data_IF_640319707512
#
_entry.id   IF_640319707512
#
_cell.length_a   1.000
_cell.length_b   1.000
_cell.length_c   1.000
_cell.angle_alpha   90.00
_cell.angle_beta   90.00
_cell.angle_gamma   90.00
#
_symmetry.space_group_name_H-M   'P 1'
#
loop_
_entity.id
_entity.type
_entity.pdbx_description
1 polymer ?
#
# COMPACT_ATOMS: atom_id res chain seq x y z
N UNK A 1 -1.52 -11.52 -3.15
CA UNK A 1 -2.80 -10.46 -2.27
C UNK A 1 -3.39 -10.14 -4.02
N UNK A 2 -2.55 -9.59 -5.02
CA UNK A 2 -3.43 -9.39 -6.00
C UNK A 2 -4.66 -10.36 -6.76
N UNK A 3 -4.35 -11.66 -6.45
CA UNK A 3 -4.97 -12.68 -7.22
C UNK A 3 -6.56 -12.39 -6.59
N UNK A 4 -6.74 -12.21 -5.52
CA UNK A 4 -8.05 -12.26 -4.34
C UNK A 4 -9.10 -10.46 -5.18
N UNK A 5 -8.20 -9.51 -5.25
CA UNK A 5 -9.14 -8.61 -5.77
C UNK A 5 -9.60 -8.88 -6.92
N UNK A 6 -9.29 -9.26 -8.05
CA UNK A 6 -9.70 -9.38 -9.13
C UNK A 6 -11.18 -10.08 -9.17
N UNK A 7 -11.40 -11.49 -8.35
CA UNK A 7 -11.86 -12.04 -7.76
C UNK A 7 -13.45 -11.35 -6.89
N UNK A 8 -12.95 -10.51 -6.17
CA UNK A 8 -13.86 -9.63 -5.36
C UNK A 8 -14.19 -8.56 -5.86
N UNK A 9 -13.84 -7.80 -7.40
CA UNK A 9 -14.23 -6.67 -8.39
C UNK A 9 -13.42 -5.31 -7.70
N UNK A 10 -12.69 -5.79 -7.04
CA UNK A 10 -12.04 -4.66 -5.73
C UNK A 10 -10.58 -4.24 -6.81
N UNK A 11 -10.39 -2.73 -6.75
CA UNK A 11 -9.03 -2.32 -7.02
C UNK A 11 -8.42 -1.59 -5.53
N UNK A 12 -7.17 -1.37 -6.01
CA UNK A 12 -6.40 -0.44 -5.14
C UNK A 12 -6.95 1.05 -5.42
N UNK A 13 -7.58 1.65 -4.28
CA UNK A 13 -7.55 3.13 -4.44
C UNK A 13 -6.85 3.74 -4.33
N UNK A 14 -5.43 3.69 -4.28
CA UNK A 14 -4.83 4.49 -4.21
C UNK A 14 -3.05 4.25 -5.51
N UNK A 15 -3.79 4.00 -6.41
CA UNK A 15 -2.62 3.49 -7.42
C UNK A 15 -3.86 3.37 -8.88
N UNK A 16 -2.83 3.43 -9.78
CA UNK A 16 -3.65 3.35 -11.11
C UNK A 16 -3.19 1.56 -11.31
N UNK A 17 -3.76 0.96 -12.19
CA UNK A 17 -3.86 -0.41 -12.88
C UNK A 17 -2.41 -0.95 -13.59
N UNK A 18 -1.63 -0.08 -14.08
CA UNK A 18 -0.43 -0.26 -14.97
C UNK A 18 0.63 0.11 -14.03
N UNK A 19 0.47 0.57 -12.70
CA UNK A 19 1.61 1.30 -11.82
C UNK A 19 2.42 -0.54 -10.66
N UNK A 20 3.63 -0.01 -10.79
CA UNK A 20 3.77 -1.44 -9.48
C UNK A 20 3.74 -0.67 -8.57
N UNK A 21 2.61 -1.43 -7.33
CA UNK A 21 2.22 -0.86 -6.39
C UNK A 21 3.53 -0.54 -5.28
N UNK A 22 4.41 -2.03 -5.32
CA UNK A 22 5.79 -1.80 -3.93
C UNK A 22 6.40 -0.98 -4.50
N UNK A 23 6.92 -0.17 -5.41
CA UNK A 23 7.49 0.62 -6.12
C UNK A 23 6.63 2.10 -5.85
N UNK A 24 5.65 2.16 -5.95
CA UNK A 24 4.43 3.41 -6.07
C UNK A 24 4.60 3.78 -4.29
N UNK A 25 4.55 2.59 -3.39
CA UNK A 25 4.65 2.77 -1.81
C UNK A 25 5.55 3.11 -1.76
N UNK A 26 7.00 3.24 -1.71
CA UNK A 26 8.17 3.39 -2.01
C UNK A 26 8.44 5.01 -1.84
N UNK A 27 7.94 5.09 -3.45
CA UNK A 27 7.75 6.59 -4.09
C UNK A 27 7.27 8.07 -3.15
N UNK A 28 6.03 6.85 -2.60
CA UNK A 28 4.80 7.39 -1.54
C UNK A 28 5.63 7.76 -0.20
N UNK A 29 6.45 7.37 0.07
CA UNK A 29 7.24 7.42 1.56
C UNK A 29 8.28 8.29 1.22
N UNK A 30 9.06 8.11 0.01
CA UNK A 30 10.49 9.32 -0.34
C UNK A 30 9.87 10.72 0.04
N UNK A 31 8.54 10.58 -0.89
CA UNK A 31 7.58 12.07 -0.94
C UNK A 31 7.20 12.88 0.30
N UNK A 32 6.87 11.84 1.40
CA UNK A 32 6.99 12.45 2.75
C UNK A 32 8.69 12.47 3.29
N UNK A 33 9.47 12.42 2.92
CA UNK A 33 10.93 12.19 3.61
C UNK A 33 10.70 11.86 4.55
N UNK A 34 10.01 10.18 4.88
CA UNK A 34 10.34 9.30 5.50
C UNK A 34 11.46 8.07 5.13
N UNK A 35 12.15 7.92 6.29
CA UNK A 35 12.97 6.80 6.36
C UNK A 35 11.96 5.21 5.87
N UNK A 36 12.41 4.22 6.05
CA UNK A 36 11.69 2.95 6.22
C UNK A 36 11.56 2.30 7.59
N UNK A 37 12.51 3.11 8.41
CA UNK A 37 12.72 2.86 9.94
C UNK A 37 11.71 3.96 10.73
N UNK A 38 11.26 4.63 10.22
CA UNK A 38 10.60 6.22 10.74
C UNK A 38 9.16 5.63 10.35
N UNK A 39 8.56 5.23 9.28
CA UNK A 39 7.61 4.72 8.63
C UNK A 39 6.87 3.03 9.25
N UNK A 40 7.88 2.30 9.57
CA UNK A 40 7.99 0.86 10.45
C UNK A 40 7.51 1.34 11.97
N UNK A 41 7.88 2.44 12.68
CA UNK A 41 7.36 2.84 13.26
C UNK A 41 6.44 3.50 13.92
N UNK A 42 6.02 3.98 13.00
CA UNK A 42 4.88 5.10 12.81
C UNK A 42 3.57 3.62 12.44
N UNK A 43 3.91 3.02 11.71
CA UNK A 43 2.80 2.28 11.35
C UNK A 43 2.81 0.90 12.14
N UNK A 44 3.43 0.87 13.44
CA UNK A 44 3.56 0.01 14.40
C UNK A 44 3.87 -1.51 13.91
N UNK A 45 4.80 -1.81 13.55
CA UNK A 45 5.44 -2.37 12.00
C UNK A 45 6.88 -2.92 12.53
N UNK A 46 7.38 -3.83 12.20
CA UNK A 46 9.18 -4.02 12.30
C UNK A 46 9.50 -3.04 10.11
N UNK A 47 10.64 -2.92 10.36
CA UNK A 47 11.43 -2.21 9.21
C UNK A 47 11.39 -3.66 8.12
N UNK A 48 11.49 -4.80 8.53
CA UNK A 48 11.29 -5.78 7.23
C UNK A 48 10.32 -5.88 6.68
N UNK A 49 9.32 -5.50 7.31
CA UNK A 49 7.83 -5.57 6.76
C UNK A 49 7.59 -4.72 5.97
N UNK A 50 8.45 -3.37 5.87
CA UNK A 50 8.30 -2.08 4.98
C UNK A 50 9.21 -2.42 3.86
N UNK A 51 9.83 -3.13 3.94
CA UNK A 51 10.69 -4.08 2.85
C UNK A 51 10.60 -4.78 2.15
N UNK A 52 9.45 -5.69 2.46
CA UNK A 52 8.82 -6.80 2.17
C UNK A 52 7.85 -6.08 1.03
N UNK A 53 7.33 -5.30 1.75
CA UNK A 53 5.92 -4.15 1.40
C UNK A 53 6.73 -3.44 -0.07
N UNK A 54 7.75 -2.89 0.35
CA UNK A 54 8.23 -1.75 -1.29
C UNK A 54 8.78 -2.83 -2.36
N UNK A 55 9.48 -3.82 -1.86
CA UNK A 55 9.55 -5.06 -2.94
C UNK A 55 8.88 -5.73 -3.57
N UNK A 56 7.37 -6.54 -2.84
CA UNK A 56 7.31 -7.75 -3.21
C UNK A 56 5.58 -7.21 -3.08
N UNK A 57 5.11 -6.50 -2.56
CA UNK A 57 3.50 -5.61 -1.72
C UNK A 57 3.13 -7.26 -1.15
N UNK A 58 4.71 -7.87 -0.42
CA UNK A 58 3.87 -9.09 0.77
C UNK A 58 3.73 -8.29 1.89
N UNK A 59 2.95 -9.33 2.96
CA UNK A 59 2.74 -9.54 4.43
C UNK A 59 1.08 -9.33 4.51
N UNK A 60 0.52 -8.42 5.52
CA UNK A 60 -0.94 -8.61 5.90
C UNK A 60 -1.63 -7.09 5.29
N UNK A 61 -2.75 -7.29 4.98
CA UNK A 61 -3.53 -5.88 4.58
C UNK A 61 -3.90 -4.99 5.38
N UNK A 62 -4.06 -5.35 6.68
CA UNK A 62 -3.99 -4.30 7.76
C UNK A 62 -2.75 -3.74 8.05
N UNK A 63 -1.47 -4.01 8.22
CA UNK A 63 -0.04 -3.25 8.00
C UNK A 63 0.17 -2.65 6.74
N UNK A 64 -0.77 -2.76 5.64
CA UNK A 64 -0.78 -1.91 4.27
C UNK A 64 -1.34 -1.06 4.68
N UNK A 65 -2.72 -1.10 5.46
CA UNK A 65 -3.61 -0.43 6.11
C UNK A 65 -2.98 0.47 6.19
N UNK A 66 -2.28 0.46 7.77
CA UNK A 66 -1.45 1.00 8.64
C UNK A 66 -0.65 2.35 8.08
N UNK A 67 -0.01 1.26 6.96
CA UNK A 67 1.17 2.28 6.63
C UNK A 67 0.62 3.33 5.35
N UNK A 68 -0.56 3.06 4.62
CA UNK A 68 -1.02 3.79 3.58
C UNK A 68 -1.50 5.34 4.62
N UNK A 69 -2.32 4.99 5.58
CA UNK A 69 -2.62 5.73 6.46
C UNK A 69 -1.62 6.85 7.13
N UNK A 70 -0.57 6.24 7.41
CA UNK A 70 0.78 7.84 7.79
C UNK A 70 1.07 7.97 6.50
N UNK A 71 1.13 7.55 5.62
CA UNK A 71 1.05 8.48 4.09
C UNK A 71 0.17 8.85 3.44
N UNK A 72 -1.17 9.19 4.95
CA UNK A 72 -2.22 10.28 4.16
C UNK A 72 -3.22 9.84 2.96
N UNK A 73 -2.82 8.67 2.81
CA UNK A 73 -3.94 7.54 1.95
C UNK A 73 -5.13 7.60 2.67
N UNK A 74 -6.85 7.95 2.16
CA UNK A 74 -7.35 7.54 3.21
C UNK A 74 -8.70 6.14 2.03
N UNK A 75 -8.46 6.08 0.96
CA UNK A 75 -8.70 4.98 0.12
C UNK A 75 -8.24 3.64 -0.55
N UNK A 76 -8.06 2.68 0.63
CA UNK A 76 -7.24 1.11 0.07
C UNK A 76 -7.93 0.69 -0.87
N UNK A 77 -9.11 0.71 -0.92
CA UNK A 77 -9.71 -0.37 -1.83
C UNK A 77 -10.68 0.59 -2.71
N UNK A 78 -11.52 0.68 -3.93
CA UNK A 78 -12.48 0.96 -4.74
C UNK A 78 -12.91 -0.50 -5.21
N UNK A 79 -14.51 0.04 -5.45
CA UNK A 79 -14.95 -0.93 -6.05
C UNK A 79 -14.56 -0.43 -7.35
N UNK A 80 -14.83 -1.77 -8.74
CA UNK A 80 -14.83 -1.82 -10.00
C UNK A 80 -16.14 -1.58 -10.36
N UNK A 81 -16.97 -1.74 -9.46
CA UNK A 81 -18.40 -1.89 -9.92
C UNK A 81 -19.24 -0.38 -10.33
N UNK A 82 -18.43 0.59 -9.58
CA UNK A 82 -18.76 1.91 -9.69
C UNK A 82 -18.50 2.84 -11.20
N UNK A 83 -17.59 2.74 -11.86
CA UNK A 83 -17.11 3.20 -12.37
C UNK A 83 -18.11 2.74 -14.37
N UNK A 84 -19.30 3.60 -13.79
CA UNK A 84 -20.41 3.39 -15.27
C UNK A 84 -19.50 4.59 -16.25
#
# INVERSE_FOLDING_TARGET
>A
MRRCMGVLGLRWGWARLDQDLAALLAAMRRKRGLSQAILAERAGCSRPTIIALEKHLSGSVSILSAVLTVLGVRELLRNKLMCG
#
